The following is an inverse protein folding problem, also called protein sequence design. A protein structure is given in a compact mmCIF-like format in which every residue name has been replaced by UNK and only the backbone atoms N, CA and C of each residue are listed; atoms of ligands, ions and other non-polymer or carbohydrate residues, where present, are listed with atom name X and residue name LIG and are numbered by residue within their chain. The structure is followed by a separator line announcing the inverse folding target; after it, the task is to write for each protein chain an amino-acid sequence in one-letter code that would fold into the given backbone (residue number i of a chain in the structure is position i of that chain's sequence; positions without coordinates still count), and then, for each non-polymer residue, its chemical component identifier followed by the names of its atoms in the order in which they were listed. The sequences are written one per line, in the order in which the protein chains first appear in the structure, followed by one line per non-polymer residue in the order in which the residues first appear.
data_IF_113314801546
#
_entry.id   IF_113314801546
#
_cell.length_a   1.000
_cell.length_b   1.000
_cell.length_c   1.000
_cell.angle_alpha   90.00
_cell.angle_beta   90.00
_cell.angle_gamma   90.00
#
_symmetry.space_group_name_H-M   'P 1'
#
loop_
_entity.id
_entity.type
_entity.pdbx_description
1 polymer ?
#
# COMPACT_ATOMS: atom_id res chain seq x y z
N UNK A 1 -6.55 -16.69 3.16
CA UNK A 1 -6.84 -15.21 2.66
C UNK A 1 -6.58 -15.25 1.19
N UNK A 2 -7.50 -15.29 0.44
CA UNK A 2 -7.21 -15.04 -1.19
C UNK A 2 -6.78 -13.88 -1.18
N UNK A 3 -5.17 -13.84 -2.34
CA UNK A 3 -4.58 -12.58 -2.59
C UNK A 3 -5.27 -11.71 -3.27
N UNK A 4 -5.07 -10.88 -2.96
CA UNK A 4 -5.63 -9.43 -3.82
C UNK A 4 -5.08 -9.41 -5.26
N UNK A 5 -6.48 -9.24 -6.00
CA UNK A 5 -5.65 -9.15 -7.40
C UNK A 5 -6.06 -7.41 -8.18
N UNK A 6 -6.26 -6.68 -7.88
CA UNK A 6 -6.02 -5.58 -7.87
C UNK A 6 -6.13 -4.10 -6.49
N UNK A 7 -5.53 -3.41 -6.62
CA UNK A 7 -4.79 -2.42 -5.06
C UNK A 7 -6.81 -1.97 -4.71
N UNK A 8 -7.71 -1.89 -5.61
CA UNK A 8 -9.48 -1.95 -5.49
C UNK A 8 -9.58 -2.83 -4.23
N UNK A 9 -9.48 -4.29 -5.22
CA UNK A 9 -9.51 -5.45 -3.80
C UNK A 9 -8.94 -5.67 -2.80
N UNK A 10 -7.84 -5.05 -2.61
CA UNK A 10 -6.94 -4.97 -1.18
C UNK A 10 -7.84 -4.16 -0.23
N UNK A 11 -8.22 -2.86 -0.89
CA UNK A 11 -8.80 -2.02 -0.07
C UNK A 11 -10.32 -2.35 0.89
N UNK A 12 -11.22 -3.01 -0.54
CA UNK A 12 -12.16 -3.43 -0.82
C UNK A 12 -12.35 -4.36 1.01
N UNK A 13 -10.94 -5.47 0.83
CA UNK A 13 -11.13 -6.71 1.80
C UNK A 13 -10.44 -6.43 3.27
N UNK A 14 -10.08 -5.06 3.56
CA UNK A 14 -9.66 -4.72 4.58
C UNK A 14 -10.67 -3.91 5.43
N UNK A 15 -10.67 -3.95 6.58
CA UNK A 15 -11.20 -3.40 7.98
C UNK A 15 -10.34 -2.06 7.70
N UNK A 16 -9.44 -1.68 7.04
CA UNK A 16 -8.79 0.17 7.32
C UNK A 16 -9.21 0.96 5.74
N UNK A 17 -10.31 0.20 5.10
CA UNK A 17 -10.31 0.78 3.55
C UNK A 17 -10.49 2.41 3.91
N UNK A 18 -11.54 3.32 4.34
CA UNK A 18 -11.02 4.23 4.62
C UNK A 18 -9.38 5.14 4.72
N UNK A 19 -8.79 4.47 6.16
CA UNK A 19 -7.54 5.29 6.28
C UNK A 19 -6.54 4.68 5.23
N UNK A 20 -6.48 3.60 4.90
CA UNK A 20 -5.54 2.78 3.49
C UNK A 20 -6.09 3.45 1.89
N UNK A 21 -7.08 4.07 2.32
CA UNK A 21 -7.45 4.95 0.78
C UNK A 21 -6.95 6.30 0.83
N UNK A 22 -6.80 6.87 2.13
CA UNK A 22 -6.21 8.04 2.57
C UNK A 22 -4.66 8.26 2.27
N UNK A 23 -3.86 6.72 2.59
CA UNK A 23 -2.56 6.84 2.59
C UNK A 23 -2.52 6.59 1.11
N UNK A 24 -3.32 5.47 0.45
CA UNK A 24 -2.93 5.86 -1.03
C UNK A 24 -3.03 7.04 -1.81
N UNK A 25 -3.86 7.55 -1.14
CA UNK A 25 -4.14 9.12 -2.16
C UNK A 25 -3.00 9.99 -1.60
N UNK A 26 -2.39 10.11 -0.42
CA UNK A 26 -1.37 11.14 -0.36
C UNK A 26 0.00 10.59 -1.24
N UNK A 27 0.47 9.09 -1.05
CA UNK A 27 1.76 8.44 -2.14
C UNK A 27 0.82 8.60 -3.66
N UNK A 28 0.03 8.57 -3.63
CA UNK A 28 -0.47 9.17 -5.26
C UNK A 28 -0.35 10.92 -5.84
N UNK A 29 0.02 11.22 -5.42
CA UNK A 29 0.30 12.72 -5.27
C UNK A 29 1.84 12.93 -5.51
N UNK A 30 2.50 12.04 -5.42
CA UNK A 30 4.08 11.74 -5.97
C UNK A 30 4.53 11.50 -6.93
N UNK A 31 5.46 11.48 -7.40
CA UNK A 31 5.94 10.42 -8.34
C UNK A 31 6.19 8.78 -8.36
N UNK A 32 5.69 8.46 -7.24
CA UNK A 32 5.42 6.80 -7.01
C UNK A 32 4.66 6.17 -7.80
N UNK A 33 5.48 5.02 -8.71
CA UNK A 33 4.88 3.94 -8.78
C UNK A 33 3.91 3.07 -8.19
N UNK A 34 2.63 3.17 -8.03
CA UNK A 34 2.05 2.48 -7.64
C UNK A 34 1.44 0.50 -8.35
N UNK A 35 1.90 -0.64 -7.93
CA UNK A 35 2.00 -1.37 -7.77
C UNK A 35 1.23 -2.34 -7.14
N UNK A 36 0.66 -3.57 -7.48
CA UNK A 36 0.09 -4.59 -6.76
C UNK A 36 1.43 -6.05 -6.30
N UNK A 37 1.83 -6.05 -5.66
CA UNK A 37 2.77 -7.16 -5.54
C UNK A 37 2.19 -7.92 -3.83
N UNK A 38 2.74 -9.45 -4.07
CA UNK A 38 1.96 -10.18 -3.56
C UNK A 38 0.38 -9.67 -2.91
N UNK A 39 -0.39 -9.66 -3.69
CA UNK A 39 -1.55 -9.12 -3.12
C UNK A 39 -1.56 -7.68 -2.10
N UNK A 40 -0.71 -6.76 -2.32
CA UNK A 40 -0.47 -5.74 -1.16
C UNK A 40 -0.19 -4.60 -1.90
N UNK A 41 -0.39 -3.31 -2.22
CA UNK A 41 -0.03 -1.86 -2.46
C UNK A 41 1.28 -1.97 -2.23
N UNK A 42 1.92 -1.72 -3.38
CA UNK A 42 3.70 -0.97 -2.76
C UNK A 42 3.97 0.06 -4.05
N UNK A 43 4.73 1.13 -3.63
CA UNK A 43 4.91 2.58 -4.44
C UNK A 43 6.11 2.34 -4.39
N UNK A 44 6.68 2.76 -5.64
CA UNK A 44 8.30 2.11 -5.95
C UNK A 44 8.88 3.56 -6.90
N UNK A 45 10.02 4.05 -6.93
CA UNK A 45 10.82 4.80 -7.91
C UNK A 45 11.85 4.04 -8.39
N UNK A 46 12.20 4.21 -9.29
CA UNK A 46 13.21 3.53 -10.05
C UNK A 46 12.91 2.21 -10.65
N UNK A 47 11.82 1.65 -10.23
CA UNK A 47 11.51 -0.08 -10.13
C UNK A 47 12.10 -0.50 -8.85
N UNK A 48 12.22 0.22 -7.52
CA UNK A 48 12.56 -0.24 -6.42
C UNK A 48 11.40 0.11 -5.60
N UNK A 49 11.17 -0.86 -4.60
CA UNK A 49 9.99 -0.90 -3.59
C UNK A 49 10.56 0.20 -2.69
N UNK A 50 10.28 1.34 -2.38
CA UNK A 50 10.60 2.45 -1.46
C UNK A 50 9.38 2.58 -0.53
N UNK A 51 8.12 2.27 -0.76
CA UNK A 51 6.89 2.02 0.72
C UNK A 51 5.85 1.45 0.81
N UNK A 52 5.41 0.63 1.00
CA UNK A 52 3.75 -0.16 1.18
C UNK A 52 2.74 0.14 1.56
N UNK A 53 1.63 0.29 1.85
CA UNK A 53 0.37 0.32 3.02
C UNK A 53 -0.17 -0.83 3.59
N UNK A 54 -0.56 -1.36 4.25
CA UNK A 54 -0.95 -2.39 4.94
C UNK A 54 -1.89 -1.87 5.94
N UNK A 55 -2.81 -2.95 6.21
CA UNK A 55 -3.78 -3.29 7.01
C UNK A 55 -3.63 -4.60 7.80
N UNK A 56 -2.94 -4.38 9.13
CA UNK A 56 -3.07 -5.57 9.88
C UNK A 56 -4.47 -5.68 10.76
N UNK A 57 -4.62 -6.64 11.78
CA UNK A 57 -5.74 -7.01 12.67
C UNK A 57 -6.33 -6.17 13.73
N UNK A 58 -4.87 -5.12 14.42
CA UNK A 58 -5.21 -3.62 15.08
C UNK A 58 -5.05 -2.30 14.99
N UNK A 59 -3.94 -2.65 13.44
CA UNK A 59 -3.60 -1.24 13.06
C UNK A 59 -3.12 -1.21 11.38
N UNK A 60 -3.18 -0.06 11.20
CA UNK A 60 -2.86 -0.14 9.76
C UNK A 60 -1.78 0.76 9.38
N UNK A 61 -1.02 0.63 8.57
CA UNK A 61 0.19 1.27 8.38
C UNK A 61 1.18 1.64 7.11
N UNK A 62 1.94 2.45 7.08
CA UNK A 62 3.06 2.89 5.80
C UNK A 62 4.01 2.08 6.19
N UNK A 63 4.93 0.98 4.96
CA UNK A 63 5.70 0.39 5.39
C UNK A 63 7.20 1.07 4.56
N UNK A 64 7.85 1.33 5.08
CA UNK A 64 9.05 1.49 4.63
C UNK A 64 10.04 0.37 4.53
N UNK A 65 10.21 0.04 3.02
CA UNK A 65 11.46 -0.84 3.21
C UNK A 65 12.87 -1.11 3.55
N UNK A 66 13.01 0.20 2.75
CA UNK A 66 14.53 0.48 3.62
C UNK A 66 14.65 1.39 4.47
N UNK A 67 13.95 1.82 5.33
CA UNK A 67 13.53 2.47 6.56
C UNK A 67 13.62 4.05 5.98
N UNK A 68 13.83 5.20 6.43
CA UNK A 68 13.47 6.46 6.53
C UNK A 68 14.91 7.18 7.28
N UNK A 69 15.68 8.20 6.75
CA UNK A 69 16.94 8.88 6.90
C UNK A 69 16.35 10.04 8.04
#
# INVERSE_FOLDING_TARGET
MKMAKSVEGYLDGSPWKKELSALREILNRNELVEELKWGTPYYMVDGKIVVGIAGFKQYFGLWFHQGVF
#
